data_IF_707604386702
#
_entry.id   IF_707604386702
#
_cell.length_a   1.000
_cell.length_b   1.000
_cell.length_c   1.000
_cell.angle_alpha   90.00
_cell.angle_beta   90.00
_cell.angle_gamma   90.00
#
_symmetry.space_group_name_H-M   'P 1'
#
loop_
_entity.id
_entity.type
_entity.pdbx_description
1 polymer ?
#
# COMPACT_ATOMS: atom_id res chain seq x y z
N UNK A 1 22.43 10.30 6.03
CA UNK A 1 22.36 9.38 5.57
C UNK A 1 21.35 8.37 6.11
N UNK A 2 21.22 8.95 7.99
CA UNK A 2 20.02 7.96 8.48
C UNK A 2 18.49 8.05 8.01
N UNK A 3 18.40 9.77 7.81
CA UNK A 3 17.21 10.11 7.09
C UNK A 3 16.37 9.05 6.10
N UNK A 4 17.74 9.02 5.22
CA UNK A 4 17.34 8.10 3.91
C UNK A 4 16.82 6.97 3.75
N UNK A 5 17.52 5.76 4.71
CA UNK A 5 17.47 4.80 5.54
C UNK A 5 15.88 4.77 6.27
N UNK A 6 15.29 5.41 6.38
CA UNK A 6 14.32 5.40 7.77
C UNK A 6 13.01 5.84 6.61
N UNK A 7 13.35 6.63 5.73
CA UNK A 7 12.19 6.78 5.10
C UNK A 7 12.20 6.04 3.61
N UNK A 8 13.08 5.16 3.23
CA UNK A 8 13.10 4.34 2.58
C UNK A 8 12.31 3.10 3.47
N UNK A 9 12.82 2.70 4.41
CA UNK A 9 11.97 1.63 5.58
C UNK A 9 10.41 1.77 5.60
N UNK A 10 9.98 2.89 5.70
CA UNK A 10 8.41 3.39 6.02
C UNK A 10 7.93 3.05 4.20
N UNK A 11 8.58 3.69 3.44
CA UNK A 11 8.23 2.96 1.74
C UNK A 11 7.58 1.37 1.83
N UNK A 12 8.85 0.66 2.07
CA UNK A 12 8.77 -0.87 2.24
C UNK A 12 8.21 -1.52 2.78
N UNK A 13 8.19 -0.82 4.04
CA UNK A 13 6.50 -0.85 5.32
C UNK A 13 5.31 -0.66 4.98
N UNK A 14 5.36 0.09 4.12
CA UNK A 14 4.11 0.59 3.51
C UNK A 14 2.99 -0.24 2.45
N UNK A 15 4.01 -0.72 1.76
CA UNK A 15 4.46 -1.66 0.42
C UNK A 15 4.01 -2.75 0.57
N UNK A 16 4.84 -3.52 1.97
CA UNK A 16 4.31 -4.58 2.59
C UNK A 16 3.01 -4.78 3.15
N UNK A 17 3.01 -3.88 3.84
CA UNK A 17 1.35 -4.14 4.73
C UNK A 17 0.41 -3.53 3.47
N UNK A 18 0.40 -2.61 2.53
CA UNK A 18 -0.88 -2.99 1.84
C UNK A 18 -1.05 -4.29 0.86
N UNK A 19 0.09 -5.32 0.66
CA UNK A 19 0.21 -6.35 -0.14
C UNK A 19 -0.22 -7.35 1.36
N UNK A 20 -0.32 -7.40 2.05
CA UNK A 20 -0.66 -8.57 3.37
C UNK A 20 -1.60 -8.12 3.43
N UNK A 21 -2.80 -6.79 3.56
CA UNK A 21 -3.97 -6.00 3.56
C UNK A 21 -5.00 -6.48 2.45
N UNK A 22 -4.36 -6.56 1.09
CA UNK A 22 -5.20 -7.38 0.03
C UNK A 22 -5.09 -8.92 0.30
N UNK A 23 -4.13 -9.53 0.65
CA UNK A 23 -4.16 -10.79 0.71
C UNK A 23 -5.17 -11.71 1.95
N UNK A 24 -4.68 -10.55 3.15
CA UNK A 24 -6.05 -10.89 3.75
C UNK A 24 -7.47 -10.84 3.98
N UNK A 25 -7.44 -9.57 2.72
CA UNK A 25 -9.29 -9.49 2.44
C UNK A 25 -9.24 -10.62 1.30
N UNK A 26 -8.38 -11.08 0.10
CA UNK A 26 -8.59 -12.29 -0.45
C UNK A 26 -8.77 -13.31 0.19
N UNK A 27 -7.94 -14.07 0.95
CA UNK A 27 -8.36 -15.09 1.57
C UNK A 27 -9.53 -14.87 2.98
N UNK A 28 -10.03 -13.75 3.07
CA UNK A 28 -11.25 -14.01 4.16
C UNK A 28 -11.85 -13.88 3.17
N UNK A 29 -12.47 -12.98 2.40
CA UNK A 29 -13.45 -13.27 1.01
C UNK A 29 -13.46 -14.46 0.34
N UNK A 30 -13.00 -14.96 0.38
CA UNK A 30 -12.45 -16.42 -0.16
C UNK A 30 -12.92 -17.58 1.00
N UNK A 31 -12.97 -17.50 2.10
CA UNK A 31 -13.18 -18.35 2.93
C UNK A 31 -15.02 -18.45 3.76
N UNK A 32 -15.33 -17.09 3.13
CA UNK A 32 -16.49 -16.72 3.92
C UNK A 32 -17.79 -16.74 2.41
N UNK A 33 -17.15 -16.46 1.37
CA UNK A 33 -18.27 -16.77 0.25
C UNK A 33 -17.37 -17.23 -1.36
N UNK A 34 -16.50 -18.06 -1.17
CA UNK A 34 -15.61 -18.27 -2.61
C UNK A 34 -15.35 -17.09 -3.07
N UNK A 35 -15.43 -18.06 -4.59
CA UNK A 35 -15.21 -16.59 -5.22
C UNK A 35 -15.31 -15.03 -5.62
N UNK A 36 -16.65 -15.23 -5.18
CA UNK A 36 -17.57 -13.80 -5.60
C UNK A 36 -17.38 -13.15 -3.89
N UNK A 37 -16.55 -13.90 -2.52
CA UNK A 37 -16.14 -13.12 -1.39
C UNK A 37 -15.13 -13.06 -1.58
N UNK A 38 -14.38 -13.31 -2.36
CA UNK A 38 -13.02 -13.30 -2.74
C UNK A 38 -12.65 -11.57 -3.46
N UNK A 39 -13.65 -11.43 -4.14
CA UNK A 39 -13.54 -10.28 -5.04
C UNK A 39 -14.03 -8.92 -4.38
N UNK A 40 -15.30 -9.33 -3.47
CA UNK A 40 -15.68 -8.41 -2.77
C UNK A 40 -14.54 -8.07 -1.68
N UNK A 41 -14.19 -8.90 -1.09
CA UNK A 41 -12.89 -9.04 -0.11
C UNK A 41 -11.59 -8.22 -0.40
N UNK A 42 -11.15 -8.54 -1.77
CA UNK A 42 -10.05 -7.86 -2.24
C UNK A 42 -10.66 -6.43 -2.84
N UNK A 43 -11.87 -5.98 -3.26
CA UNK A 43 -12.62 -4.22 -3.26
C UNK A 43 -12.44 -3.50 -1.89
N UNK A 44 -12.94 -4.17 -1.05
CA UNK A 44 -12.63 -3.97 0.60
C UNK A 44 -11.89 -3.70 1.04
N UNK A 45 -10.80 -4.40 0.97
CA UNK A 45 -9.59 -4.45 1.44
C UNK A 45 -8.42 -2.72 0.51
N UNK A 46 -8.54 -3.14 -1.05
CA UNK A 46 -8.07 -2.00 -1.56
C UNK A 46 -8.72 -0.50 -0.57
N UNK A 47 -10.13 -0.76 -0.51
CA UNK A 47 -10.70 0.83 -0.44
C UNK A 47 -10.34 1.14 1.05
N UNK A 48 -10.02 -0.02 1.96
CA UNK A 48 -9.68 0.23 3.28
C UNK A 48 -8.25 0.45 3.24
N UNK A 49 -7.29 0.39 2.40
CA UNK A 49 -6.09 0.55 2.44
C UNK A 49 -5.58 1.53 1.79
N UNK A 50 -6.91 1.97 0.62
CA UNK A 50 -6.32 3.55 0.69
C UNK A 50 -7.02 4.52 1.66
N UNK A 51 -7.88 4.29 1.85
CA UNK A 51 -8.34 5.45 3.21
C UNK A 51 -7.58 5.77 4.60
N UNK A 52 -6.92 4.08 4.62
CA UNK A 52 -5.84 3.86 6.28
C UNK A 52 -4.98 4.31 6.15
N UNK A 53 -4.11 4.40 4.47
CA UNK A 53 -3.05 4.19 4.50
C UNK A 53 -2.93 5.57 3.31
N UNK A 54 -3.89 6.23 3.30
CA UNK A 54 -3.86 7.16 2.05
C UNK A 54 -2.90 8.53 2.31
N UNK A 55 -2.97 9.19 3.48
CA UNK A 55 -1.79 10.15 3.33
C UNK A 55 -0.37 9.43 3.34
N UNK A 56 0.04 8.33 4.28
CA UNK A 56 1.54 7.76 3.41
C UNK A 56 1.38 7.85 2.05
N UNK A 57 0.44 6.87 1.48
CA UNK A 57 0.42 7.00 -0.03
C UNK A 57 0.46 8.23 -0.51
N UNK A 58 0.14 9.58 -0.58
CA UNK A 58 0.32 10.51 -0.99
C UNK A 58 2.13 10.90 -0.81
N UNK A 59 2.05 11.05 0.30
CA UNK A 59 3.84 11.38 0.89
C UNK A 59 4.67 10.45 0.34
N UNK A 60 4.08 9.29 -0.17
CA UNK A 60 5.19 8.59 -1.01
C UNK A 60 5.63 8.81 -2.57
N UNK A 61 4.41 9.42 -3.03
CA UNK A 61 4.17 9.55 -3.91
C UNK A 61 4.87 11.18 -4.03
N UNK A 62 4.85 11.67 -4.05
CA UNK A 62 5.61 13.46 -4.06
C UNK A 62 6.65 13.10 -3.86
N UNK A 63 7.04 11.99 -3.00
CA UNK A 63 8.77 11.71 -2.29
C UNK A 63 9.35 11.15 -4.02
N UNK A 64 8.85 10.58 -4.50
CA UNK A 64 9.33 9.47 -5.99
C UNK A 64 9.16 10.74 -6.72
N UNK A 65 8.03 11.86 -6.93
CA UNK A 65 8.10 12.79 -7.73
C UNK A 65 9.21 13.83 -7.38
N UNK A 66 9.46 14.09 -6.30
CA UNK A 66 10.65 14.95 -5.74
C UNK A 66 11.92 14.51 -6.31
N UNK A 67 12.60 13.03 -5.85
CA UNK A 67 13.67 12.23 -6.56
C UNK A 67 13.59 12.08 -7.76
N UNK A 68 12.80 12.06 -8.77
CA UNK A 68 12.87 12.03 -10.06
C UNK A 68 12.95 13.93 -10.55
N UNK A 69 12.90 14.52 -10.12
CA UNK A 69 13.11 16.12 -10.43
C UNK A 69 15.01 16.20 -9.76
N UNK A 70 15.45 15.81 -8.86
CA UNK A 70 16.71 15.59 -8.89
C UNK A 70 17.12 15.09 -9.16
N UNK A 71 17.13 13.89 -9.81
CA UNK A 71 18.10 13.15 -10.40
C UNK A 71 17.76 13.72 -11.72
N UNK A 72 17.33 14.46 -12.44
CA UNK A 72 17.63 15.38 -14.02
C UNK A 72 17.53 16.31 -13.36
N UNK A 73 18.55 17.09 -12.51
CA UNK A 73 19.04 18.15 -12.71
C UNK A 73 20.72 17.97 -12.33
#
# INVERSE_FOLDING_TARGET
MLSKIVVNLYTLLLEIGLWLLLIAGFVGGWQSGGVIGAIVGLVASAIFGAVFFGAFLVLNDIRARVKAIEEKQ
#
